data_IF_152362602269
#
_entry.id   IF_152362602269
#
_cell.length_a   1.000
_cell.length_b   1.000
_cell.length_c   1.000
_cell.angle_alpha   90.00
_cell.angle_beta   90.00
_cell.angle_gamma   90.00
#
_symmetry.space_group_name_H-M   'P 1'
#
loop_
_entity.id
_entity.type
_entity.pdbx_description
1 polymer ?
#
# COMPACT_ATOMS: atom_id res chain seq x y z
N UNK A 1 36.44 -14.35 7.70
CA UNK A 1 36.38 -15.42 9.24
C UNK A 1 36.12 -14.44 10.55
N UNK A 2 34.94 -15.14 11.36
CA UNK A 2 34.33 -14.71 12.64
C UNK A 2 32.62 -13.67 12.55
N UNK A 3 31.44 -14.23 12.83
CA UNK A 3 31.42 -15.37 13.28
C UNK A 3 29.97 -15.29 13.18
N UNK A 4 29.23 -16.48 13.32
CA UNK A 4 28.52 -17.18 14.14
C UNK A 4 27.19 -16.94 14.66
N UNK A 5 26.28 -18.01 14.12
CA UNK A 5 25.51 -18.41 15.06
C UNK A 5 24.38 -17.99 16.27
N UNK A 6 23.05 -17.32 15.99
CA UNK A 6 22.25 -17.51 16.24
C UNK A 6 20.61 -18.59 15.64
N UNK A 7 20.58 -19.72 15.78
CA UNK A 7 19.82 -20.45 15.62
C UNK A 7 18.87 -20.25 16.94
N UNK A 8 17.49 -19.36 17.18
CA UNK A 8 16.38 -19.53 17.69
C UNK A 8 15.03 -19.96 16.56
N UNK A 9 14.21 -20.75 16.69
CA UNK A 9 13.21 -20.86 16.16
C UNK A 9 12.20 -20.49 16.00
N UNK A 10 11.77 -18.58 16.23
CA UNK A 10 10.37 -18.29 17.02
C UNK A 10 10.56 -16.54 16.24
N UNK A 11 9.64 -16.92 15.08
CA UNK A 11 8.65 -16.28 14.39
C UNK A 11 9.07 -14.26 14.86
N UNK A 12 9.44 -14.15 14.75
CA UNK A 12 9.61 -12.57 14.98
C UNK A 12 10.29 -11.60 13.33
N UNK A 13 9.50 -11.73 12.47
CA UNK A 13 10.10 -11.28 11.37
C UNK A 13 9.18 -9.63 11.85
N UNK A 14 10.14 -8.91 12.18
CA UNK A 14 10.16 -6.97 12.45
C UNK A 14 9.61 -7.21 11.10
N UNK A 15 8.88 -7.47 10.16
CA UNK A 15 8.37 -7.13 8.67
C UNK A 15 8.47 -5.56 8.64
N UNK A 16 9.18 -5.05 8.21
CA UNK A 16 9.48 -3.74 7.98
C UNK A 16 8.21 -3.31 7.27
N UNK A 17 7.55 -2.02 7.17
CA UNK A 17 6.08 -1.57 6.67
C UNK A 17 6.61 -1.10 5.57
N UNK A 18 5.27 -1.69 4.45
CA UNK A 18 5.36 -1.45 3.39
C UNK A 18 4.92 -0.39 2.51
N UNK A 19 5.34 -0.11 1.63
CA UNK A 19 4.80 1.62 0.85
C UNK A 19 3.79 1.28 0.20
N UNK A 20 3.49 2.42 0.22
CA UNK A 20 2.33 2.88 -0.81
C UNK A 20 2.83 2.38 -2.39
N UNK A 21 1.87 1.27 -2.66
CA UNK A 21 1.83 0.55 -4.04
C UNK A 21 2.63 -0.41 -4.16
N UNK A 22 3.22 -1.24 -2.65
CA UNK A 22 3.50 -2.62 -2.90
C UNK A 22 2.19 -3.28 -2.41
N UNK A 23 2.31 -4.34 -2.91
CA UNK A 23 1.10 -6.00 -2.12
C UNK A 23 0.83 -6.31 -1.00
N UNK A 24 0.18 -6.14 -0.42
CA UNK A 24 -0.14 -6.46 0.98
C UNK A 24 -1.28 -7.73 1.25
N UNK A 25 -1.33 -8.01 2.42
CA UNK A 25 -2.20 -9.38 2.78
C UNK A 25 -3.32 -8.82 3.77
N UNK A 26 -2.82 -7.89 4.51
CA UNK A 26 -3.38 -7.33 5.96
C UNK A 26 -2.59 -6.05 5.71
N UNK A 27 -3.56 -5.07 6.64
CA UNK A 27 -3.70 -3.68 7.05
C UNK A 27 -2.04 -2.98 7.33
N UNK A 28 -2.05 -4.28 8.46
CA UNK A 28 -0.44 -4.08 9.84
C UNK A 28 0.80 -4.47 8.99
N UNK A 29 0.78 -4.81 7.48
CA UNK A 29 2.14 -4.77 6.57
C UNK A 29 2.38 -3.27 6.00
N UNK A 30 1.36 -2.67 6.08
CA UNK A 30 1.52 -1.19 5.50
C UNK A 30 2.10 0.02 6.44
N UNK A 31 2.89 0.81 5.99
CA UNK A 31 3.50 1.88 7.04
C UNK A 31 2.10 2.72 7.36
N UNK A 32 0.83 2.62 6.60
CA UNK A 32 -0.23 3.44 7.04
C UNK A 32 -1.28 2.52 7.41
N UNK A 33 -1.12 1.48 7.50
CA UNK A 33 -2.15 0.49 8.16
C UNK A 33 -3.38 0.86 6.89
N UNK A 34 -2.90 0.83 5.89
CA UNK A 34 -4.21 0.09 4.77
C UNK A 34 -3.48 -0.17 3.34
N UNK A 35 -4.36 -1.88 3.58
CA UNK A 35 -4.02 -2.44 2.72
C UNK A 35 -6.17 -2.27 2.21
N UNK A 36 -5.71 -1.85 0.15
CA UNK A 36 -7.13 -2.02 0.23
C UNK A 36 -6.89 -2.35 -1.81
N UNK A 37 -7.93 -3.47 -1.81
CA UNK A 37 -8.31 -3.84 -3.22
C UNK A 37 -8.75 -2.75 -4.11
N UNK A 38 -8.55 -3.42 -5.72
CA UNK A 38 -9.15 -2.58 -6.73
C UNK A 38 -8.39 -1.03 -6.88
N UNK A 39 -7.40 -0.58 -5.97
CA UNK A 39 -6.83 0.62 -6.17
C UNK A 39 -5.51 0.81 -7.12
N UNK A 40 -5.47 -0.24 -7.69
CA UNK A 40 -4.57 -0.39 -8.76
C UNK A 40 -4.33 -1.63 -9.63
N UNK A 41 -5.10 -2.40 -9.62
CA UNK A 41 -5.15 -3.41 -9.89
C UNK A 41 -6.32 -4.79 -9.53
N UNK A 42 -5.62 -6.10 -9.34
CA UNK A 42 -6.38 -7.07 -9.10
C UNK A 42 -6.00 -7.22 -7.20
N UNK A 43 -5.17 -7.18 -7.48
CA UNK A 43 -4.61 -7.37 -6.08
C UNK A 43 -4.14 -5.94 -5.17
N UNK A 44 -4.72 -5.95 -3.96
CA UNK A 44 -4.66 -5.53 -3.06
C UNK A 44 -3.41 -4.93 -2.45
N UNK A 45 -3.43 -3.80 -2.24
CA UNK A 45 -2.26 -2.25 -2.66
C UNK A 45 -2.31 -1.90 -1.40
N UNK A 46 -0.90 -1.62 -0.71
CA UNK A 46 -0.87 -0.19 0.76
C UNK A 46 -1.16 1.06 0.07
N UNK A 47 -2.18 1.95 0.70
CA UNK A 47 -2.07 3.00 0.35
C UNK A 47 -2.10 3.68 1.57
N UNK A 48 -2.67 5.33 1.27
CA UNK A 48 -2.87 6.44 2.39
C UNK A 48 -4.03 6.68 2.59
N UNK A 49 -4.35 7.50 3.15
CA UNK A 49 -5.55 8.18 3.21
C UNK A 49 -5.30 9.73 2.27
N UNK A 50 -6.24 10.64 1.87
CA UNK A 50 -5.60 11.75 1.20
C UNK A 50 -6.66 12.37 1.26
N UNK A 51 -5.94 14.01 1.12
CA UNK A 51 -7.27 15.27 0.95
C UNK A 51 -7.18 15.46 -0.52
N UNK A 52 -6.47 15.57 -1.12
CA UNK A 52 -5.72 16.09 -2.72
C UNK A 52 -4.56 14.71 -2.89
N UNK A 53 -5.06 15.37 -4.28
CA UNK A 53 -3.64 14.49 -5.30
C UNK A 53 -2.49 14.97 -4.99
N UNK A 54 -2.05 15.97 -4.47
CA UNK A 54 -0.59 16.24 -4.12
C UNK A 54 -0.48 15.58 -2.97
N UNK A 55 -1.24 14.65 -2.28
CA UNK A 55 -0.65 13.69 -1.17
C UNK A 55 -0.60 12.59 -1.43
N UNK A 56 -0.89 12.13 -2.65
CA UNK A 56 -0.41 10.95 -3.16
C UNK A 56 1.08 10.80 -4.23
N UNK A 57 1.72 9.44 -4.19
CA UNK A 57 3.24 10.04 -5.01
C UNK A 57 2.66 10.03 -6.52
N UNK A 58 3.71 10.00 -7.34
CA UNK A 58 3.42 10.48 -8.63
C UNK A 58 2.95 9.32 -9.64
N UNK A 59 1.95 9.34 -10.04
CA UNK A 59 0.90 8.59 -10.54
C UNK A 59 -0.21 7.62 -10.16
N UNK A 60 -0.48 8.61 -8.74
CA UNK A 60 -1.37 8.60 -7.90
C UNK A 60 -2.53 9.73 -7.74
N UNK A 61 -3.41 8.92 -7.51
CA UNK A 61 -5.26 9.98 -7.48
C UNK A 61 -5.58 9.82 -6.35
N UNK A 62 -5.82 10.96 -5.86
CA UNK A 62 -6.85 10.95 -4.23
C UNK A 62 -8.23 10.61 -4.91
N UNK A 63 -8.75 9.67 -4.76
CA UNK A 63 -10.02 8.84 -5.15
C UNK A 63 -10.49 7.89 -4.08
N UNK A 64 -11.93 7.82 -3.82
CA UNK A 64 -13.07 6.99 -3.39
C UNK A 64 -12.38 5.51 -3.57
N UNK A 65 -12.61 4.40 -2.32
CA UNK A 65 -11.98 3.11 -2.77
C UNK A 65 -12.81 1.96 -2.43
N UNK A 66 -14.03 2.87 -1.54
CA UNK A 66 -15.06 2.29 -0.61
C UNK A 66 -16.60 2.68 -0.94
N UNK A 67 -17.81 1.83 -0.14
CA UNK A 67 -18.60 2.56 -0.24
C UNK A 67 -19.23 3.42 1.20
N UNK A 68 -17.79 3.33 1.69
CA UNK A 68 -17.82 4.56 2.77
C UNK A 68 -17.29 5.59 3.00
N UNK A 69 -16.68 6.29 1.17
CA UNK A 69 -16.84 7.71 0.87
C UNK A 69 -15.12 7.83 1.16
N UNK A 70 -14.53 7.13 1.67
CA UNK A 70 -12.98 7.30 2.56
C UNK A 70 -12.42 7.75 0.96
N UNK A 71 -11.52 8.63 1.08
CA UNK A 71 -10.59 8.68 -0.40
C UNK A 71 -8.97 8.56 -0.08
N UNK A 72 -8.52 7.67 -0.82
CA UNK A 72 -7.58 6.87 -0.58
C UNK A 72 -6.28 7.28 -2.05
N UNK A 73 -5.00 7.06 -2.16
CA UNK A 73 -4.51 7.38 -3.03
C UNK A 73 -4.83 6.00 -3.33
N UNK A 74 -5.21 6.14 -5.36
CA UNK A 74 -5.55 5.23 -5.69
C UNK A 74 -4.32 5.43 -7.04
N UNK A 75 -3.53 4.06 -7.56
CA UNK A 75 -2.75 3.82 -8.98
C UNK A 75 -4.31 3.75 -10.00
N UNK A 76 -4.88 4.48 -10.10
CA UNK A 76 -5.65 4.72 -11.17
C UNK A 76 -4.27 4.90 -12.36
N UNK A 77 -4.57 4.33 -13.39
CA UNK A 77 -3.83 4.90 -14.87
C UNK A 77 -4.06 6.27 -14.88
N UNK A 78 -3.19 7.51 -15.79
CA UNK A 78 -3.80 8.22 -16.41
C UNK A 78 -4.20 7.40 -17.34
N UNK A 79 -5.27 6.67 -17.28
CA UNK A 79 -5.74 6.42 -18.76
C UNK A 79 -6.42 7.91 -19.42
N UNK A 80 -6.13 7.85 -20.68
CA UNK A 80 -6.30 8.77 -21.64
C UNK A 80 -7.40 9.02 -22.11
N UNK A 81 -8.39 8.66 -21.23
CA UNK A 81 -9.94 8.40 -21.68
C UNK A 81 -10.74 9.61 -21.75
N UNK A 82 -10.15 10.04 -23.15
CA UNK A 82 -10.33 10.12 -24.48
C UNK A 82 -11.20 9.01 -24.86
N UNK A 83 -12.63 9.22 -24.25
CA UNK A 83 -13.76 8.32 -24.36
C UNK A 83 -13.58 7.36 -25.26
#
# INVERSE_FOLDING_TARGET
MRGLLFALPLLFACQEPKNVGEPCAANDECARGLCVAGIGGEEPLCTRSCASNDECPNGWTCSGATQDNVLVCRRGDATPFGQ
#
